data_IF_302797499676
#
_entry.id   IF_302797499676
#
_cell.length_a   1.000
_cell.length_b   1.000
_cell.length_c   1.000
_cell.angle_alpha   90.00
_cell.angle_beta   90.00
_cell.angle_gamma   90.00
#
_symmetry.space_group_name_H-M   'P 1'
#
loop_
_entity.id
_entity.type
_entity.pdbx_description
1 polymer ?
#
# COMPACT_ATOMS: atom_id res chain seq x y z
N UNK A 1 -19.55 -31.92 -24.11
CA UNK A 1 -20.01 -30.58 -23.58
C UNK A 1 -19.10 -30.61 -22.49
N UNK A 2 -18.15 -29.84 -22.24
CA UNK A 2 -17.27 -29.70 -21.77
C UNK A 2 -17.19 -28.78 -20.47
N UNK A 3 -17.24 -29.25 -19.37
CA UNK A 3 -17.45 -27.90 -17.98
C UNK A 3 -16.34 -27.60 -17.13
N UNK A 4 -16.32 -26.32 -17.54
CA UNK A 4 -15.30 -26.00 -17.20
C UNK A 4 -14.98 -25.29 -15.84
N UNK A 5 -14.42 -26.11 -14.74
CA UNK A 5 -14.49 -25.35 -13.61
C UNK A 5 -13.67 -24.95 -12.92
N UNK A 6 -13.94 -23.70 -12.67
CA UNK A 6 -13.14 -22.47 -12.11
C UNK A 6 -13.27 -22.41 -10.99
N UNK A 7 -12.39 -22.88 -10.09
CA UNK A 7 -12.51 -22.47 -8.50
C UNK A 7 -11.52 -21.12 -8.17
N UNK A 8 -11.12 -20.05 -8.55
CA UNK A 8 -10.37 -19.05 -8.29
C UNK A 8 -11.25 -18.00 -7.87
N UNK A 9 -10.92 -17.91 -6.37
CA UNK A 9 -11.80 -16.41 -6.16
C UNK A 9 -11.15 -15.40 -6.17
N UNK A 10 -12.11 -14.44 -7.10
CA UNK A 10 -11.68 -13.28 -7.49
C UNK A 10 -11.18 -12.24 -5.89
N UNK A 11 -9.92 -11.72 -6.82
CA UNK A 11 -9.05 -10.65 -5.61
C UNK A 11 -9.13 -9.33 -6.06
N UNK A 12 -9.64 -8.63 -4.84
CA UNK A 12 -10.21 -7.78 -4.84
C UNK A 12 -9.45 -6.76 -4.94
N UNK A 13 -8.61 -5.97 -5.18
CA UNK A 13 -7.57 -5.19 -5.33
C UNK A 13 -8.06 -4.02 -4.89
N UNK A 14 -7.43 -3.54 -3.45
CA UNK A 14 -7.91 -2.07 -2.93
C UNK A 14 -7.15 -1.10 -2.63
N UNK A 15 -6.77 -0.10 -3.67
CA UNK A 15 -5.74 0.75 -3.10
C UNK A 15 -6.12 1.37 -1.78
N UNK A 16 -5.09 2.05 -1.27
CA UNK A 16 -4.94 2.71 -0.26
C UNK A 16 -5.67 4.14 -0.82
N UNK A 17 -7.11 4.69 -0.03
CA UNK A 17 -7.25 6.35 -0.53
C UNK A 17 -6.04 7.34 -0.25
N UNK A 18 -6.50 8.24 -0.56
CA UNK A 18 -5.47 9.90 -0.15
C UNK A 18 -5.61 9.83 1.64
N UNK A 19 -6.58 10.10 1.80
CA UNK A 19 -6.99 9.83 3.07
C UNK A 19 -6.69 8.89 3.99
N UNK A 20 -6.52 7.43 4.13
CA UNK A 20 -5.72 6.73 4.41
C UNK A 20 -4.53 6.91 4.47
N UNK A 21 -3.98 6.99 3.25
CA UNK A 21 -2.55 7.58 3.34
C UNK A 21 -1.90 9.00 4.31
N UNK A 22 -3.10 10.00 4.25
CA UNK A 22 -2.61 11.04 5.51
C UNK A 22 -2.78 10.52 6.79
N UNK A 23 -3.72 9.67 6.98
CA UNK A 23 -4.04 8.99 8.31
C UNK A 23 -2.47 8.25 8.58
N UNK A 24 -2.11 7.30 7.67
CA UNK A 24 -1.01 6.32 7.78
C UNK A 24 0.60 7.36 8.27
N UNK A 25 0.49 8.45 7.32
CA UNK A 25 1.50 9.80 7.68
C UNK A 25 1.32 10.05 9.22
N UNK A 26 0.12 10.65 9.81
CA UNK A 26 -0.20 11.01 10.91
C UNK A 26 0.53 10.36 11.90
N UNK A 27 -0.51 9.13 12.08
CA UNK A 27 0.20 8.30 13.00
C UNK A 27 1.64 7.95 13.31
N UNK A 28 2.15 7.92 12.09
CA UNK A 28 4.08 7.43 11.47
C UNK A 28 4.30 8.89 12.32
N UNK A 29 4.04 10.03 12.29
CA UNK A 29 4.79 11.26 12.86
C UNK A 29 4.28 11.18 14.99
N UNK A 30 3.52 10.64 14.74
CA UNK A 30 2.87 10.27 16.13
C UNK A 30 3.58 9.29 17.02
N UNK A 31 4.28 8.10 16.00
CA UNK A 31 5.36 7.38 16.39
C UNK A 31 4.08 6.16 16.76
N UNK A 32 3.34 6.10 16.35
CA UNK A 32 3.00 4.79 16.66
C UNK A 32 3.09 3.45 15.27
N UNK A 33 2.90 2.12 16.37
CA UNK A 33 3.62 1.18 15.76
C UNK A 33 2.75 0.81 14.30
N UNK A 34 3.22 0.03 13.66
CA UNK A 34 2.17 -0.17 12.13
C UNK A 34 1.58 -1.12 12.67
N UNK A 35 1.57 -2.33 13.52
CA UNK A 35 0.24 -3.26 13.34
C UNK A 35 -0.94 -2.23 14.20
N UNK A 36 -0.22 -1.05 14.94
CA UNK A 36 -1.36 -0.26 15.55
C UNK A 36 -1.93 0.33 14.61
N UNK A 37 -1.53 1.14 13.61
CA UNK A 37 -1.76 1.91 12.60
C UNK A 37 -2.54 1.09 11.80
N UNK A 38 -2.51 -0.41 11.44
CA UNK A 38 -3.18 -1.24 10.85
C UNK A 38 -4.41 -1.70 11.88
N UNK A 39 -4.36 -1.59 12.83
CA UNK A 39 -5.48 -2.19 13.28
C UNK A 39 -6.56 -1.07 13.34
N UNK A 40 -6.27 0.50 13.58
CA UNK A 40 -6.67 1.58 13.63
C UNK A 40 -7.56 1.84 11.84
N UNK A 41 -6.72 1.62 10.97
CA UNK A 41 -7.30 1.74 9.85
C UNK A 41 -8.25 0.34 9.21
N UNK A 42 -8.06 -0.37 9.90
CA UNK A 42 -8.40 -1.67 9.00
C UNK A 42 -7.66 -2.04 7.53
N UNK A 43 -6.61 -2.14 7.87
CA UNK A 43 -6.01 -2.12 6.61
C UNK A 43 -4.57 -3.58 7.32
N UNK A 44 -4.25 -4.42 5.71
CA UNK A 44 -3.31 -5.04 6.22
C UNK A 44 -1.84 -4.42 6.94
N UNK A 45 -1.35 -5.06 8.10
CA UNK A 45 0.40 -4.56 8.33
C UNK A 45 1.45 -4.65 7.43
N UNK A 46 1.38 -5.28 6.28
CA UNK A 46 2.15 -5.39 4.95
C UNK A 46 0.96 -4.41 4.13
N UNK A 47 0.66 -4.01 4.24
CA UNK A 47 0.13 -2.78 3.12
C UNK A 47 0.49 -1.63 3.97
N UNK A 48 0.62 -1.29 5.33
CA UNK A 48 0.86 -0.14 5.50
C UNK A 48 2.55 0.07 5.90
N UNK A 49 3.42 -1.30 5.96
CA UNK A 49 4.96 -1.10 5.80
C UNK A 49 5.33 -1.21 4.41
N UNK A 50 4.54 -1.31 3.31
CA UNK A 50 4.57 -1.21 1.94
C UNK A 50 4.61 0.02 1.60
N UNK A 51 3.83 1.23 2.48
CA UNK A 51 3.02 2.26 2.00
C UNK A 51 4.04 3.37 2.98
N UNK A 52 4.82 2.94 3.93
CA UNK A 52 5.72 3.58 4.68
C UNK A 52 7.23 3.77 3.90
N UNK A 53 7.14 2.31 3.57
CA UNK A 53 8.32 2.32 2.72
C UNK A 53 8.37 3.16 1.22
N UNK A 54 7.48 2.89 0.78
CA UNK A 54 7.08 4.37 -0.65
C UNK A 54 7.33 5.99 -0.48
N UNK A 55 6.78 5.77 0.71
CA UNK A 55 7.09 7.59 1.43
C UNK A 55 8.39 8.02 1.73
N UNK A 56 9.08 6.81 1.87
CA UNK A 56 10.41 7.31 2.61
C UNK A 56 11.23 7.28 1.52
N UNK A 57 11.33 6.46 0.18
CA UNK A 57 12.23 6.56 -0.82
C UNK A 57 11.84 7.15 -1.83
N UNK A 58 13.06 8.23 -2.00
CA UNK A 58 13.26 8.92 -3.12
C UNK A 58 13.47 8.45 -4.06
N UNK A 59 11.87 8.82 -5.05
CA UNK A 59 11.59 8.58 -6.52
C UNK A 59 12.75 9.12 -7.77
N UNK A 60 13.46 8.66 -8.22
CA UNK A 60 13.65 8.82 -9.91
C UNK A 60 12.95 9.68 -10.35
N UNK A 61 13.38 10.35 -10.74
CA UNK A 61 12.63 11.37 -11.97
C UNK A 61 12.48 10.45 -13.00
N UNK A 62 10.79 10.51 -13.44
CA UNK A 62 10.76 9.66 -14.93
C UNK A 62 11.20 10.32 -15.96
N UNK A 63 11.76 11.41 -15.75
CA UNK A 63 12.08 12.17 -17.26
C UNK A 63 13.74 12.24 -16.69
N UNK A 64 14.35 11.60 -16.60
CA UNK A 64 15.95 11.48 -16.80
C UNK A 64 16.36 10.90 -18.04
N UNK A 65 16.50 11.93 -18.49
CA UNK A 65 17.18 11.30 -19.67
C UNK A 65 18.47 10.47 -19.65
N UNK A 66 18.30 9.27 -19.34
CA UNK A 66 20.03 9.18 -19.43
C UNK A 66 21.02 9.36 -20.31
N UNK A 67 22.25 10.09 -19.69
CA UNK A 67 23.07 10.94 -20.66
C UNK A 67 24.41 10.55 -20.95
N UNK A 68 23.99 9.68 -22.76
CA UNK A 68 25.04 8.76 -23.13
C UNK A 68 25.91 9.52 -23.65
#
# INVERSE_FOLDING_TARGET
MTQVHSSTKTRTFTHLTEIERGQIAAYLEEGLSIREIARRIGRNVSTISREKQRGSVKQMDTRRKDRI
#
